data_IF_326498585037
#
_entry.id   IF_326498585037
#
_cell.length_a   1.000
_cell.length_b   1.000
_cell.length_c   1.000
_cell.angle_alpha   90.00
_cell.angle_beta   90.00
_cell.angle_gamma   90.00
#
_symmetry.space_group_name_H-M   'P 1'
#
loop_
_entity.id
_entity.type
_entity.pdbx_description
1 polymer ?
#
# COMPACT_ATOMS: atom_id res chain seq x y z
N UNK A 1 -27.06 -46.50 1.79
CA UNK A 1 -28.29 -45.32 1.40
C UNK A 1 -28.12 -45.37 0.31
N UNK A 2 -28.84 -45.65 -0.48
CA UNK A 2 -29.06 -45.41 -1.82
C UNK A 2 -29.75 -44.48 -1.88
N UNK A 3 -29.43 -44.00 -3.29
CA UNK A 3 -30.10 -42.44 -3.91
C UNK A 3 -32.05 -42.65 -3.75
N UNK A 4 -31.84 -44.21 -4.02
CA UNK A 4 -33.69 -43.80 -3.74
C UNK A 4 -34.22 -44.00 -2.10
N UNK A 5 -33.25 -44.15 -1.77
CA UNK A 5 -34.00 -44.44 -0.07
C UNK A 5 -34.00 -43.26 0.56
N UNK A 6 -32.98 -41.84 -0.04
CA UNK A 6 -32.89 -40.37 0.19
C UNK A 6 -34.34 -39.71 -0.25
N UNK A 7 -34.58 -40.16 -1.53
CA UNK A 7 -35.94 -39.63 -1.86
C UNK A 7 -37.31 -39.81 -1.00
N UNK A 8 -37.33 -41.41 -0.70
CA UNK A 8 -38.45 -41.51 -0.28
C UNK A 8 -38.76 -41.25 1.30
N UNK A 9 -37.61 -40.76 2.15
CA UNK A 9 -37.39 -40.28 3.01
C UNK A 9 -37.61 -38.67 3.04
N UNK A 10 -37.38 -37.76 1.95
CA UNK A 10 -37.94 -36.43 1.49
C UNK A 10 -39.52 -36.35 1.22
N UNK A 11 -39.86 -37.30 0.70
CA UNK A 11 -41.26 -37.40 0.22
C UNK A 11 -42.06 -37.47 1.58
N UNK A 12 -41.47 -38.23 2.50
CA UNK A 12 -42.12 -38.55 3.60
C UNK A 12 -42.21 -37.22 5.07
N UNK A 13 -41.18 -36.52 4.67
CA UNK A 13 -40.97 -34.88 5.48
C UNK A 13 -42.19 -34.05 5.87
N UNK A 14 -42.41 -33.40 6.96
CA UNK A 14 -42.84 -32.15 6.77
C UNK A 14 -42.84 -31.16 5.96
N UNK A 15 -43.67 -30.01 5.11
CA UNK A 15 -43.06 -28.84 4.21
C UNK A 15 -42.52 -28.00 4.77
N UNK A 16 -42.64 -27.93 6.09
CA UNK A 16 -42.29 -26.88 7.44
C UNK A 16 -40.94 -27.29 7.89
N UNK A 17 -40.44 -29.08 7.86
CA UNK A 17 -39.27 -29.07 8.14
C UNK A 17 -38.26 -29.14 7.00
N UNK A 18 -39.00 -29.50 5.58
CA UNK A 18 -38.22 -29.02 4.62
C UNK A 18 -37.39 -27.94 4.33
N UNK A 19 -38.35 -26.78 4.33
CA UNK A 19 -37.70 -25.38 4.27
C UNK A 19 -36.83 -24.76 5.63
N UNK A 20 -37.13 -25.21 6.48
CA UNK A 20 -36.11 -25.09 7.73
C UNK A 20 -34.43 -25.65 7.34
N UNK A 21 -34.66 -27.06 7.01
CA UNK A 21 -33.50 -27.40 6.61
C UNK A 21 -33.01 -26.67 5.46
N UNK A 22 -33.33 -26.39 4.45
CA UNK A 22 -33.16 -25.72 3.14
C UNK A 22 -32.48 -24.29 3.44
N UNK A 23 -33.03 -23.72 4.39
CA UNK A 23 -32.45 -22.25 4.84
C UNK A 23 -30.99 -22.44 5.77
N UNK A 24 -31.22 -23.19 6.50
CA UNK A 24 -29.90 -23.46 7.22
C UNK A 24 -28.94 -23.68 6.39
N UNK A 25 -29.38 -24.68 5.34
CA UNK A 25 -28.23 -25.63 4.58
C UNK A 25 -27.73 -24.04 3.29
N UNK A 26 -29.01 -22.88 2.58
CA UNK A 26 -28.64 -22.20 1.89
C UNK A 26 -27.45 -21.31 3.15
N UNK A 27 -27.81 -20.83 3.89
CA UNK A 27 -26.97 -19.74 5.25
C UNK A 27 -25.49 -20.68 5.12
N UNK A 28 -25.36 -22.01 5.96
CA UNK A 28 -23.88 -22.89 5.83
C UNK A 28 -23.50 -22.90 4.69
N UNK A 29 -24.05 -22.69 3.31
CA UNK A 29 -23.15 -22.82 1.89
C UNK A 29 -22.58 -21.24 2.04
N UNK A 30 -23.24 -20.17 2.18
CA UNK A 30 -23.00 -18.67 2.08
C UNK A 30 -21.81 -18.36 2.86
N UNK A 31 -22.10 -19.32 4.51
CA UNK A 31 -20.92 -18.79 5.12
C UNK A 31 -19.39 -19.64 4.61
N UNK A 32 -19.89 -20.74 4.08
CA UNK A 32 -18.61 -21.56 3.78
C UNK A 32 -17.78 -21.00 2.51
N UNK A 33 -18.52 -20.66 1.76
CA UNK A 33 -18.48 -19.96 0.47
C UNK A 33 -17.40 -18.37 0.71
N UNK A 34 -18.06 -17.66 1.59
CA UNK A 34 -17.44 -16.38 2.11
C UNK A 34 -15.92 -16.92 3.09
N UNK A 35 -16.16 -18.08 3.73
CA UNK A 35 -15.19 -18.52 4.46
C UNK A 35 -14.21 -19.32 3.80
N UNK A 36 -14.25 -19.77 2.44
CA UNK A 36 -13.50 -20.42 1.44
C UNK A 36 -12.73 -19.22 0.81
N UNK A 37 -13.51 -17.69 0.69
CA UNK A 37 -13.28 -17.10 -0.59
C UNK A 37 -12.00 -16.22 0.79
N UNK A 38 -12.24 -15.71 1.84
CA UNK A 38 -11.68 -15.38 3.02
C UNK A 38 -10.22 -16.41 3.04
N UNK A 39 -10.17 -17.68 3.32
CA UNK A 39 -9.26 -18.11 3.68
C UNK A 39 -8.21 -18.67 2.71
N UNK A 40 -8.81 -18.61 1.38
CA UNK A 40 -7.80 -18.73 -0.34
C UNK A 40 -7.92 -16.80 -0.39
N UNK A 41 -7.09 -16.61 1.15
CA UNK A 41 -6.77 -15.34 0.99
C UNK A 41 -5.49 -14.98 -0.20
N UNK A 42 -5.33 -14.27 -1.40
CA UNK A 42 -4.26 -13.86 -1.71
C UNK A 42 -2.91 -13.95 -1.33
N UNK A 43 -1.77 -14.41 -2.26
CA UNK A 43 -0.75 -14.39 -1.94
C UNK A 43 -0.12 -13.18 -1.76
N UNK A 44 0.66 -12.38 -0.81
CA UNK A 44 0.86 -11.16 -0.79
C UNK A 44 1.92 -10.82 -2.08
N UNK A 45 1.26 -10.29 -2.81
CA UNK A 45 1.39 -9.79 -4.67
C UNK A 45 1.15 -8.48 -4.68
N UNK A 46 0.72 -7.43 -4.11
CA UNK A 46 -0.04 -6.02 -4.00
C UNK A 46 1.51 -5.39 -3.73
N UNK A 47 2.07 -4.77 -5.12
CA UNK A 47 2.55 -3.39 -4.82
C UNK A 47 2.12 -1.87 -4.79
N UNK A 48 1.61 -1.20 -3.92
CA UNK A 48 1.11 -0.27 -3.71
C UNK A 48 1.48 1.26 -4.27
N UNK A 49 1.78 1.75 -4.93
CA UNK A 49 2.42 2.76 -5.45
C UNK A 49 1.43 4.61 -4.66
N UNK A 50 1.77 5.24 -3.80
CA UNK A 50 1.55 6.50 -3.20
C UNK A 50 2.24 7.42 -3.27
N UNK A 51 1.83 8.58 -2.72
CA UNK A 51 2.92 10.25 -2.64
C UNK A 51 1.79 10.99 -2.75
N UNK A 52 2.07 11.84 -2.67
CA UNK A 52 1.31 13.90 -2.66
C UNK A 52 1.22 13.65 -4.27
N UNK A 53 -0.02 14.69 -4.40
CA UNK A 53 -0.30 14.86 -5.69
C UNK A 53 0.89 16.02 -6.64
N UNK A 54 1.00 15.25 -7.92
CA UNK A 54 2.42 16.02 -8.86
C UNK A 54 3.61 15.06 -8.47
N UNK A 55 3.27 14.17 -7.70
CA UNK A 55 4.64 13.69 -7.78
C UNK A 55 5.38 12.94 -8.63
N UNK A 56 4.55 12.34 -9.62
CA UNK A 56 4.63 11.24 -10.72
C UNK A 56 4.24 10.35 -10.39
N UNK A 57 3.57 9.39 -10.06
CA UNK A 57 3.13 7.88 -9.35
C UNK A 57 2.26 7.52 -10.41
N UNK A 58 1.73 8.28 -11.38
CA UNK A 58 0.83 7.38 -12.59
C UNK A 58 1.40 7.24 -13.60
N UNK A 59 2.80 8.21 -13.82
CA UNK A 59 4.28 8.02 -14.25
C UNK A 59 4.79 7.20 -14.25
N UNK A 60 5.30 6.92 -13.06
CA UNK A 60 5.95 5.75 -12.51
C UNK A 60 5.25 4.59 -12.93
N UNK A 61 4.13 4.44 -12.51
CA UNK A 61 3.51 3.31 -12.83
C UNK A 61 3.31 2.54 -14.03
N UNK A 62 3.10 3.79 -15.12
CA UNK A 62 2.47 3.48 -16.38
C UNK A 62 3.96 3.23 -17.02
N UNK A 63 4.99 3.56 -16.52
CA UNK A 63 6.72 3.25 -17.03
C UNK A 63 6.75 1.67 -16.66
N UNK A 64 6.30 1.38 -15.60
CA UNK A 64 6.41 -0.08 -14.80
C UNK A 64 5.46 -1.06 -15.69
N UNK A 65 4.82 -0.73 -16.15
CA UNK A 65 3.71 -1.34 -16.67
C UNK A 65 3.79 -1.50 -18.21
N UNK A 66 4.62 -0.52 -18.92
CA UNK A 66 4.61 -0.73 -20.35
C UNK A 66 5.43 0.52 -20.21
N UNK A 67 6.91 -0.23 -20.68
CA UNK A 67 8.14 0.40 -20.49
C UNK A 67 8.26 1.27 -21.93
N UNK A 68 7.63 1.43 -22.45
CA UNK A 68 7.92 2.35 -24.33
C UNK A 68 6.91 3.22 -24.53
N UNK A 69 5.98 3.97 -23.65
CA UNK A 69 5.47 4.95 -23.63
C UNK A 69 5.60 5.85 -22.59
N UNK A 70 6.21 7.62 -23.23
CA UNK A 70 5.86 8.62 -22.18
C UNK A 70 4.38 8.87 -22.58
N UNK A 71 3.82 8.86 -21.05
CA UNK A 71 2.88 9.11 -20.92
C UNK A 71 2.45 10.40 -20.22
N UNK A 72 1.87 11.38 -21.32
CA UNK A 72 0.99 12.19 -20.57
C UNK A 72 0.07 11.82 -19.07
N UNK A 73 0.43 12.13 -18.08
CA UNK A 73 -0.85 12.16 -17.32
C UNK A 73 -1.20 13.00 -16.33
N UNK A 74 -2.69 12.90 -16.23
CA UNK A 74 -3.43 14.16 -15.19
C UNK A 74 -4.13 13.45 -13.87
N UNK A 75 -4.40 14.14 -13.08
CA UNK A 75 -4.60 13.41 -11.45
C UNK A 75 -5.39 12.70 -11.46
N UNK A 76 -5.25 11.36 -11.11
CA UNK A 76 -5.97 10.28 -10.87
C UNK A 76 -7.37 10.23 -9.74
N UNK A 77 -8.22 10.34 -10.50
CA UNK A 77 -9.90 10.07 -9.88
C UNK A 77 -10.35 8.74 -9.25
N UNK A 78 -9.77 8.07 -9.15
CA UNK A 78 -10.24 6.24 -9.08
C UNK A 78 -8.46 5.75 -9.07
N UNK A 79 -8.32 4.19 -8.28
CA UNK A 79 -7.18 3.84 -8.30
C UNK A 79 -7.03 3.18 -9.45
N UNK A 80 -5.73 2.87 -10.08
CA UNK A 80 -5.75 2.14 -11.17
C UNK A 80 -4.65 0.87 -10.94
N UNK A 81 -5.37 -0.20 -11.19
CA UNK A 81 -4.65 -1.80 -11.03
C UNK A 81 -4.25 -2.45 -12.24
N UNK A 82 -3.09 -2.63 -12.32
CA UNK A 82 -2.74 -3.76 -13.26
C UNK A 82 -2.07 -4.96 -12.70
N UNK A 83 -2.98 -6.03 -13.33
CA UNK A 83 -2.91 -7.54 -12.41
C UNK A 83 -1.59 -8.40 -14.06
N UNK A 84 -0.92 -8.71 -12.93
CA UNK A 84 0.06 -9.65 -14.02
C UNK A 84 1.58 -9.26 -14.47
N UNK A 85 1.74 -8.10 -13.48
CA UNK A 85 3.51 -7.73 -13.27
C UNK A 85 3.93 -8.33 -13.12
N UNK A 86 5.03 -9.02 -14.23
CA UNK A 86 6.15 -10.35 -13.80
C UNK A 86 7.65 -9.76 -13.34
N UNK A 87 7.88 -10.16 -11.89
CA UNK A 87 9.08 -9.90 -11.77
C UNK A 87 10.21 -11.13 -12.40
N UNK A 88 11.41 -10.40 -11.97
CA UNK A 88 12.43 -11.15 -12.73
C UNK A 88 12.14 -12.52 -12.26
N UNK A 89 11.61 -13.19 -11.26
CA UNK A 89 11.67 -14.28 -10.81
C UNK A 89 10.03 -15.24 -11.81
N UNK A 90 9.37 -14.52 -12.10
CA UNK A 90 8.67 -15.30 -12.83
C UNK A 90 7.51 -15.04 -12.32
N UNK A 91 7.20 -14.35 -11.01
CA UNK A 91 6.30 -14.31 -9.91
C UNK A 91 4.91 -13.30 -10.63
N UNK A 92 4.20 -13.23 -10.74
CA UNK A 92 2.59 -12.40 -10.81
C UNK A 92 2.77 -11.75 -9.43
N UNK A 93 2.79 -10.28 -9.89
CA UNK A 93 2.59 -9.29 -8.92
C UNK A 93 1.22 -8.09 -9.59
N UNK A 94 0.86 -7.57 -8.63
CA UNK A 94 -0.40 -6.25 -8.32
C UNK A 94 -0.08 -4.92 -8.56
N UNK A 95 -0.09 -4.35 -9.41
CA UNK A 95 0.80 -3.00 -9.13
C UNK A 95 -0.93 -2.12 -9.13
N UNK A 96 -0.47 -1.06 -8.12
CA UNK A 96 -1.76 -0.74 -7.80
C UNK A 96 -1.17 1.04 -7.72
N UNK A 97 -1.71 1.83 -8.79
CA UNK A 97 -1.25 3.50 -8.55
C UNK A 97 -2.67 3.92 -7.67
N UNK A 98 -2.35 4.33 -6.33
CA UNK A 98 -3.96 5.38 -5.61
C UNK A 98 -3.28 6.81 -5.56
N UNK A 99 -4.61 7.73 -6.07
CA UNK A 99 -5.10 8.87 -5.91
C UNK A 99 -3.85 9.38 -4.43
N UNK A 100 -3.30 10.61 -4.93
CA UNK A 100 -2.44 11.03 -3.93
C UNK A 100 -3.69 12.26 -2.84
N UNK A 101 -4.46 12.78 -3.06
CA UNK A 101 -5.78 13.45 -2.27
C UNK A 101 -5.78 13.09 -1.13
N UNK A 102 -5.83 13.56 -0.38
CA UNK A 102 -6.03 13.32 1.08
C UNK A 102 -7.46 12.96 1.71
N UNK A 103 -8.82 13.07 0.83
CA UNK A 103 -10.11 12.33 1.25
C UNK A 103 -9.74 10.67 0.53
N UNK A 104 -8.51 10.52 -0.56
CA UNK A 104 -8.88 9.08 -1.16
C UNK A 104 -7.91 8.48 -0.41
N UNK A 105 -7.19 9.23 0.44
CA UNK A 105 -5.66 8.39 1.52
C UNK A 105 -6.42 7.45 2.38
N UNK A 106 -7.21 8.07 3.23
CA UNK A 106 -8.16 7.05 4.26
C UNK A 106 -8.40 6.20 3.71
N UNK A 107 -9.42 5.88 2.23
CA UNK A 107 -9.92 4.80 1.57
C UNK A 107 -8.99 3.60 1.23
N UNK A 108 -7.70 4.40 0.84
CA UNK A 108 -6.42 3.63 0.78
C UNK A 108 -5.96 2.73 1.76
N UNK A 109 -5.78 3.48 3.18
CA UNK A 109 -5.28 2.73 4.06
C UNK A 109 -6.24 1.73 4.80
N UNK A 110 -7.74 2.03 4.37
CA UNK A 110 -8.70 1.30 5.02
C UNK A 110 -8.36 -0.14 4.04
N UNK A 111 -8.67 -0.18 2.71
CA UNK A 111 -8.81 -0.97 1.92
C UNK A 111 -7.04 -1.48 2.01
N UNK A 112 -6.14 -1.32 1.71
CA UNK A 112 -5.03 -1.82 1.76
C UNK A 112 -4.17 -2.00 3.29
N UNK A 113 -4.39 -1.62 3.88
CA UNK A 113 -3.01 -1.39 5.02
C UNK A 113 -4.03 -1.75 5.91
N UNK A 114 -5.17 -1.79 6.11
CA UNK A 114 -6.25 -2.59 7.11
C UNK A 114 -6.76 -4.15 6.73
N UNK A 115 -7.86 -3.73 6.11
CA UNK A 115 -8.65 -4.90 5.48
C UNK A 115 -7.90 -6.01 4.27
N UNK A 116 -6.72 -5.68 3.69
CA UNK A 116 -6.24 -6.49 2.59
C UNK A 116 -4.80 -6.58 3.04
N UNK A 117 -4.21 -6.25 3.96
CA UNK A 117 -2.81 -5.84 4.41
C UNK A 117 -1.83 -7.20 4.47
N UNK A 118 -2.61 -8.51 4.84
CA UNK A 118 -2.23 -9.93 3.72
C UNK A 118 -1.40 -9.98 2.99
N UNK A 119 -2.11 -8.97 1.76
CA UNK A 119 -2.19 -9.23 0.55
C UNK A 119 -0.86 -7.90 -0.16
N UNK A 120 -0.43 -7.15 0.65
CA UNK A 120 0.74 -6.19 0.41
C UNK A 120 1.87 -6.86 0.46
N UNK A 121 2.91 -6.57 -0.45
CA UNK A 121 4.14 -6.91 -0.59
C UNK A 121 5.27 -5.99 -0.31
N UNK A 122 4.21 -4.96 -0.95
CA UNK A 122 5.68 -3.58 -0.30
C UNK A 122 4.92 -2.37 -1.27
N UNK A 123 4.80 -1.45 -0.42
CA UNK A 123 4.86 0.28 -0.77
C UNK A 123 6.37 1.28 -1.32
N UNK A 124 5.75 1.53 -2.43
CA UNK A 124 6.69 2.85 -3.37
C UNK A 124 5.38 4.14 -2.97
N UNK A 125 6.53 4.94 -2.50
CA UNK A 125 6.16 5.98 -2.27
C UNK A 125 6.75 7.19 -3.35
N UNK A 126 6.16 7.92 -3.85
CA UNK A 126 6.48 8.90 -4.90
C UNK A 126 6.63 10.20 -4.26
N UNK A 127 7.57 10.76 -4.46
CA UNK A 127 8.23 12.56 -3.61
C UNK A 127 8.87 13.26 -4.92
N UNK A 128 8.42 14.18 -5.02
CA UNK A 128 8.84 15.22 -5.94
C UNK A 128 10.07 15.87 -5.53
N UNK A 129 11.06 15.35 -5.70
CA UNK A 129 12.58 15.99 -5.03
C UNK A 129 12.78 17.29 -5.58
N UNK A 130 12.27 17.79 -6.99
CA UNK A 130 12.26 19.30 -7.52
C UNK A 130 11.19 20.08 -6.18
N UNK A 131 10.09 19.75 -5.53
CA UNK A 131 9.10 20.63 -4.51
C UNK A 131 9.17 20.04 -3.22
N UNK A 132 10.50 19.33 -2.61
CA UNK A 132 10.42 18.47 -1.63
C UNK A 132 10.68 19.68 -0.75
N UNK A 133 11.14 20.89 -1.18
CA UNK A 133 11.38 21.56 0.08
C UNK A 133 10.46 22.37 1.03
N UNK A 134 9.19 22.78 0.14
CA UNK A 134 8.26 23.74 -0.03
C UNK A 134 7.12 22.28 0.82
N UNK A 135 7.39 21.05 0.67
CA UNK A 135 6.63 19.54 1.07
C UNK A 135 6.71 18.76 1.88
N UNK A 136 8.43 19.26 2.85
CA UNK A 136 8.70 18.37 3.43
C UNK A 136 8.05 17.80 4.84
N UNK A 137 6.88 18.74 5.16
CA UNK A 137 6.46 18.27 6.50
C UNK A 137 5.04 17.62 5.39
N UNK A 138 4.09 17.80 4.58
CA UNK A 138 3.10 16.90 3.97
C UNK A 138 3.74 15.55 3.60
N UNK A 139 4.89 15.77 3.03
CA UNK A 139 5.57 14.32 2.67
C UNK A 139 5.86 13.76 3.79
N UNK A 140 6.60 13.83 5.02
CA UNK A 140 6.25 13.59 6.28
C UNK A 140 5.94 12.83 6.80
N UNK A 141 4.64 13.43 6.96
CA UNK A 141 3.33 13.25 7.62
C UNK A 141 2.09 12.07 6.89
N UNK A 142 2.55 11.65 5.34
CA UNK A 142 2.21 10.65 4.50
C UNK A 142 2.97 9.61 4.77
N UNK A 143 4.02 9.70 5.12
CA UNK A 143 5.28 8.68 5.04
C UNK A 143 5.02 7.82 6.71
N UNK A 144 5.06 9.24 7.23
CA UNK A 144 4.68 8.45 8.56
C UNK A 144 3.39 7.63 8.88
N UNK A 145 2.11 7.91 8.46
CA UNK A 145 0.84 7.45 8.30
C UNK A 145 1.33 5.84 7.97
N UNK A 146 2.03 6.24 6.30
CA UNK A 146 2.30 4.88 5.66
C UNK A 146 2.71 3.82 6.36
N UNK A 147 3.81 4.48 7.27
CA UNK A 147 4.36 2.90 7.92
C UNK A 147 3.52 2.61 9.24
N UNK A 148 3.10 3.56 9.53
CA UNK A 148 2.27 3.22 11.38
C UNK A 148 0.88 2.53 10.65
N UNK A 149 0.23 2.40 9.53
CA UNK A 149 -0.63 1.63 8.78
C UNK A 149 -0.21 0.79 8.94
N UNK A 150 0.27 0.34 7.27
CA UNK A 150 0.88 -0.61 6.66
C UNK A 150 1.58 -2.03 7.97
N UNK A 151 2.25 -1.23 9.06
CA UNK A 151 3.08 -1.69 10.03
C UNK A 151 4.25 -2.70 9.62
N UNK A 152 5.11 -2.88 10.30
CA UNK A 152 6.47 -3.44 10.50
C UNK A 152 7.14 -4.41 9.75
N UNK A 153 5.98 -5.34 8.78
CA UNK A 153 6.08 -6.02 8.04
C UNK A 153 6.54 -5.74 6.23
N UNK A 154 5.68 -4.64 6.31
CA UNK A 154 5.48 -4.20 5.41
C UNK A 154 6.55 -3.20 4.31
N UNK A 155 7.79 -4.06 3.08
CA UNK A 155 8.82 -2.44 3.20
C UNK A 155 8.62 -1.61 2.04
N UNK A 156 9.07 -0.50 2.37
CA UNK A 156 8.61 0.70 2.13
C UNK A 156 9.69 1.40 1.02
N UNK A 157 9.76 1.63 -0.11
CA UNK A 157 10.33 2.30 -1.07
C UNK A 157 10.49 3.54 -1.17
N UNK A 158 11.02 5.12 -0.68
CA UNK A 158 10.88 6.28 -1.19
C UNK A 158 11.40 6.26 -2.45
N UNK A 159 11.24 6.64 -3.34
CA UNK A 159 11.47 7.62 -4.59
C UNK A 159 11.68 8.34 -4.70
N UNK A 160 12.78 9.14 -4.43
CA UNK A 160 13.17 10.46 -4.75
C UNK A 160 12.97 11.15 -6.25
N UNK A 161 11.97 11.32 -7.07
CA UNK A 161 11.76 11.29 -8.64
C UNK A 161 11.87 12.96 -8.99
N UNK A 162 11.62 13.02 -10.42
CA UNK A 162 12.03 14.26 -11.09
C UNK A 162 13.61 14.25 -10.92
N UNK A 163 14.61 13.88 -11.09
CA UNK A 163 16.11 13.88 -10.86
C UNK A 163 16.59 14.44 -12.03
N UNK A 164 15.89 14.64 -13.18
CA UNK A 164 16.18 15.74 -14.20
C UNK A 164 16.40 17.04 -13.85
N UNK A 165 15.40 17.39 -13.05
CA UNK A 165 15.11 18.87 -12.76
C UNK A 165 16.55 19.13 -11.83
N UNK A 166 16.82 20.51 -12.27
CA UNK A 166 18.37 21.02 -11.54
C UNK A 166 18.01 20.98 -9.72
N UNK A 167 16.92 21.70 -9.26
CA UNK A 167 16.32 21.76 -8.33
C UNK A 167 16.48 20.69 -7.55
N UNK A 168 15.95 19.26 -7.97
CA UNK A 168 15.81 18.05 -7.41
C UNK A 168 16.65 17.86 -5.93
N UNK A 169 16.59 17.41 -5.07
CA UNK A 169 17.46 17.07 -3.77
C UNK A 169 17.70 15.34 -4.08
N UNK A 170 18.85 14.88 -3.44
CA UNK A 170 18.85 13.78 -3.55
C UNK A 170 18.56 12.81 -2.64
N UNK A 171 18.53 11.62 -2.65
CA UNK A 171 17.36 10.44 -1.70
C UNK A 171 18.36 11.08 -0.25
N UNK A 172 19.29 11.29 -0.13
CA UNK A 172 19.95 11.16 0.99
C UNK A 172 19.33 12.58 1.86
N UNK A 173 19.33 14.18 1.18
CA UNK A 173 18.45 14.87 1.20
C UNK A 173 17.48 14.86 2.37
N UNK A 174 16.43 14.41 1.50
CA UNK A 174 15.22 14.19 1.27
C UNK A 174 15.37 12.67 2.46
N UNK A 175 15.61 11.74 2.90
CA UNK A 175 16.07 11.02 3.92
C UNK A 175 16.35 11.41 4.99
N UNK A 176 17.30 12.28 5.21
CA UNK A 176 17.21 13.29 6.55
C UNK A 176 17.06 14.30 7.09
N UNK A 177 16.25 15.23 5.87
CA UNK A 177 14.81 15.96 6.39
C UNK A 177 13.77 15.41 6.55
N UNK A 178 13.27 14.39 6.35
CA UNK A 178 12.00 13.47 6.39
C UNK A 178 12.75 12.92 7.73
N UNK A 179 13.52 12.84 8.29
CA UNK A 179 14.12 12.06 9.71
C UNK A 179 13.75 13.05 10.61
N UNK A 180 14.06 14.58 10.06
CA UNK A 180 13.65 15.97 11.46
C UNK A 180 12.40 15.98 11.20
N UNK A 181 11.71 15.68 10.11
CA UNK A 181 10.32 16.43 10.40
C UNK A 181 9.46 14.87 10.92
N UNK A 182 9.48 13.47 10.63
CA UNK A 182 9.21 12.82 11.48
C UNK A 182 8.99 13.13 12.90
N UNK A 183 10.57 13.32 13.41
CA UNK A 183 10.98 13.51 15.01
C UNK A 183 9.77 14.88 15.41
N UNK A 184 9.56 15.78 14.89
CA UNK A 184 9.00 17.11 15.33
C UNK A 184 7.43 16.30 15.18
N UNK A 185 6.48 15.09 14.31
CA UNK A 185 5.52 14.80 14.21
C UNK A 185 5.33 13.57 15.80
N UNK A 186 6.45 13.30 15.67
CA UNK A 186 6.34 11.67 16.54
C UNK A 186 6.05 12.58 18.19
N UNK A 187 6.86 13.73 18.23
CA UNK A 187 7.51 14.37 19.64
C UNK A 187 5.70 15.44 20.13
N UNK A 188 5.40 16.05 18.80
CA UNK A 188 4.08 16.71 18.58
C UNK A 188 2.76 16.10 19.12
N UNK A 189 2.79 14.50 18.51
CA UNK A 189 1.43 13.31 18.72
C UNK A 189 2.02 12.76 20.05
N UNK A 190 3.42 12.59 21.39
CA UNK A 190 3.06 12.48 22.09
C UNK A 190 2.31 13.16 23.06
N UNK A 191 3.49 14.62 23.03
CA UNK A 191 2.75 15.56 24.00
C UNK A 191 1.18 15.52 24.12
N UNK A 192 0.10 15.61 22.83
CA UNK A 192 -0.88 15.01 22.72
C UNK A 192 -1.82 14.46 23.52
N UNK A 193 -0.71 13.34 23.59
CA UNK A 193 -1.59 11.91 24.49
C UNK A 193 -1.24 12.16 25.67
N UNK A 194 -0.43 12.89 26.32
CA UNK A 194 -0.11 13.06 27.46
C UNK A 194 -0.82 13.96 28.05
N UNK A 195 -1.72 15.22 27.84
CA UNK A 195 -2.86 16.05 27.66
C UNK A 195 -4.25 15.53 27.62
N UNK A 196 -4.37 14.17 27.10
CA UNK A 196 -5.81 13.69 27.10
C UNK A 196 -5.88 12.48 27.82
N UNK A 197 -6.78 12.53 28.90
CA UNK A 197 -7.14 11.41 29.48
C UNK A 197 -7.12 9.92 28.57
N UNK A 198 -6.27 9.37 27.92
CA UNK A 198 -5.66 7.89 28.06
C UNK A 198 -6.61 7.16 27.09
N UNK A 199 -7.35 7.62 26.27
CA UNK A 199 -8.15 6.67 25.44
C UNK A 199 -8.18 6.76 23.91
N UNK A 200 -7.49 7.63 23.57
CA UNK A 200 -6.15 7.81 22.23
C UNK A 200 -5.77 7.00 21.72
N UNK A 201 -5.57 5.72 21.38
CA UNK A 201 -4.40 4.89 20.73
C UNK A 201 -3.38 5.47 20.49
N UNK A 202 -2.06 4.94 20.99
CA UNK A 202 -0.69 5.99 20.71
C UNK A 202 -0.41 5.76 19.38
N UNK A 203 -0.60 6.43 18.72
CA UNK A 203 -0.30 6.90 17.15
C UNK A 203 1.20 7.35 17.09
N UNK A 204 1.77 6.73 17.53
CA UNK A 204 3.58 7.42 17.18
C UNK A 204 4.38 6.24 17.05
N UNK A 205 5.72 6.12 16.16
CA UNK A 205 6.26 5.27 15.35
C UNK A 205 6.99 4.95 16.36
N UNK A 206 7.52 5.56 17.48
CA UNK A 206 8.95 5.34 18.76
C UNK A 206 8.40 5.14 19.90
N UNK A 207 9.22 4.36 20.43
CA UNK A 207 8.79 4.33 21.99
C UNK A 207 8.82 5.14 22.95
N UNK A 208 9.13 6.38 22.68
CA UNK A 208 9.87 7.70 23.93
C UNK A 208 9.52 9.02 23.33
N UNK A 209 9.00 9.10 22.23
CA UNK A 209 8.38 10.11 21.06
C UNK A 209 9.63 11.08 20.89
N UNK A 210 10.46 11.30 21.48
CA UNK A 210 11.95 12.28 21.60
C UNK A 210 12.70 11.12 20.16
N UNK A 211 13.45 12.52 19.50
CA UNK A 211 14.49 12.05 18.26
C UNK A 211 14.40 10.87 17.66
N UNK A 212 13.31 11.35 16.55
CA UNK A 212 13.31 9.94 15.36
C UNK A 212 14.11 9.96 14.73
N UNK A 213 14.47 8.22 14.74
CA UNK A 213 15.80 7.90 13.95
C UNK A 213 15.72 6.74 12.94
N UNK A 214 15.72 6.33 11.91
CA UNK A 214 15.16 5.59 10.68
C UNK A 214 15.42 4.04 11.61
N UNK A 215 16.97 4.10 12.34
CA UNK A 215 17.15 2.30 12.66
C UNK A 215 15.90 2.16 13.94
N UNK A 216 15.55 3.44 14.47
CA UNK A 216 14.69 2.40 15.79
C UNK A 216 13.16 1.87 15.17
N UNK A 217 12.56 1.85 13.64
CA UNK A 217 11.83 1.51 13.39
C UNK A 217 11.59 0.08 13.13
N UNK A 218 11.39 -1.24 14.05
CA UNK A 218 11.46 -2.05 13.96
C UNK A 218 10.98 -3.14 12.57
N UNK A 219 11.97 -3.76 11.68
CA UNK A 219 11.86 -4.34 10.92
C UNK A 219 11.33 -4.22 9.63
N UNK A 220 10.64 -2.95 9.84
CA UNK A 220 10.54 -2.49 8.23
C UNK A 220 11.54 -1.66 7.53
N UNK A 221 11.50 -2.77 5.96
CA UNK A 221 12.43 -2.41 5.20
C UNK A 221 12.06 -1.07 4.63
N UNK A 222 12.75 -0.16 5.06
CA UNK A 222 12.61 1.53 4.58
C UNK A 222 14.34 1.51 3.66
N UNK A 223 13.97 1.76 2.36
CA UNK A 223 14.69 2.44 1.60
C UNK A 223 14.53 3.56 0.71
N UNK A 224 15.52 4.43 0.29
CA UNK A 224 15.56 4.97 -0.31
C UNK A 224 16.18 4.86 -2.00
N UNK A 225 15.28 5.70 -2.87
CA UNK A 225 16.48 5.82 -4.19
C UNK A 225 15.94 6.88 -5.50
N UNK A 226 16.49 7.16 -5.89
CA UNK A 226 16.20 8.33 -6.78
C UNK A 226 15.87 8.12 -8.21
N UNK A 227 14.81 8.59 -8.78
CA UNK A 227 14.04 8.07 -10.46
C UNK A 227 14.42 9.86 -11.44
N UNK A 228 13.77 9.35 -12.43
CA UNK A 228 13.56 10.43 -13.34
C UNK A 228 12.43 9.17 -14.26
N UNK A 229 10.81 9.58 -13.69
CA UNK A 229 9.98 8.84 -14.56
C UNK A 229 9.78 8.88 -15.48
N UNK A 230 9.83 10.44 -16.02
CA UNK A 230 9.68 11.61 -17.48
C UNK A 230 10.70 11.65 -18.12
N UNK A 231 11.66 10.43 -18.59
CA UNK A 231 12.78 10.43 -19.25
C UNK A 231 12.61 10.48 -21.16
N UNK A 232 12.85 11.47 -21.12
CA UNK A 232 12.56 11.37 -22.97
C UNK A 232 13.70 10.39 -23.44
N UNK A 233 14.85 10.10 -22.90
CA UNK A 233 15.73 9.14 -23.76
C UNK A 233 15.83 7.50 -23.16
N UNK A 234 15.85 7.00 -24.50
CA UNK A 234 15.82 5.63 -24.97
C UNK A 234 17.34 5.38 -24.50
N UNK A 235 17.12 4.49 -23.38
CA UNK A 235 18.07 3.71 -23.18
C UNK A 235 18.93 3.31 -21.81
N UNK A 236 18.57 4.27 -20.96
CA UNK A 236 18.92 4.41 -19.37
C UNK A 236 17.86 4.03 -18.76
N UNK A 237 17.49 3.06 -18.29
CA UNK A 237 16.37 2.77 -17.40
C UNK A 237 16.79 3.34 -16.22
N UNK A 238 15.83 4.43 -15.93
CA UNK A 238 16.20 5.20 -14.99
C UNK A 238 14.98 4.98 -13.55
N UNK A 239 14.57 3.23 -14.15
CA UNK A 239 13.69 2.86 -13.14
C UNK A 239 14.59 1.38 -12.56
N UNK A 240 15.46 1.45 -13.28
CA UNK A 240 16.24 -0.13 -12.59
C UNK A 240 16.24 -0.35 -11.39
N UNK A 241 16.20 0.47 -10.59
CA UNK A 241 16.51 0.73 -8.81
C UNK A 241 14.87 0.18 -8.27
N UNK A 242 14.38 1.24 -9.00
CA UNK A 242 12.99 0.66 -8.22
C UNK A 242 12.49 -0.92 -9.19
N UNK A 243 12.91 -1.33 -10.20
CA UNK A 243 12.58 -2.56 -10.70
C UNK A 243 13.17 -3.94 -9.84
N UNK A 244 14.75 -3.58 -9.42
CA UNK A 244 15.25 -4.35 -8.29
C UNK A 244 14.67 -4.50 -7.32
N UNK A 245 14.06 -3.05 -6.61
CA UNK A 245 14.36 -3.23 -5.45
C UNK A 245 12.51 -4.08 -5.29
N UNK A 246 11.52 -4.37 -6.29
CA UNK A 246 10.35 -4.84 -6.49
C UNK A 246 10.40 -6.31 -6.92
N UNK A 247 12.02 -6.82 -7.53
CA UNK A 247 12.49 -8.06 -7.79
C UNK A 247 12.88 -8.77 -6.62
N UNK A 248 13.76 -7.70 -5.70
CA UNK A 248 13.84 -8.64 -4.15
C UNK A 248 12.75 -8.77 -2.98
N UNK A 249 11.72 -8.38 -3.29
CA UNK A 249 10.53 -9.14 -2.54
C UNK A 249 10.29 -9.90 -2.45
#
# INVERSE_FOLDING_TARGET
MTVADLEGAVLSADPTVLTVVIGIFVVAVSIFIIFFRRCFSSKADTILVTGLNGSGKTVLFSRLVNQDSAVKTYTSLAANEYNGYLNSSGRSLRLVDYPGAERLRKQMFSKYCTNQRNTLRGIVMVVDSSTFVKQARDVAELLYDVIFESGSKVPVLVVCNKQDLTVSKSAELVKGALEREMGLINSSREASLKTTDGSDSRRILTDSGEDFSWDELPKTGIQFTECTAQSEEEGQSTLSSVVEWIDSL
#
